data_IF_403972494460
#
_entry.id   IF_403972494460
#
_cell.length_a   1.000
_cell.length_b   1.000
_cell.length_c   1.000
_cell.angle_alpha   90.00
_cell.angle_beta   90.00
_cell.angle_gamma   90.00
#
_symmetry.space_group_name_H-M   'P 1'
#
loop_
_entity.id
_entity.type
_entity.pdbx_description
1 polymer ?
#
# COMPACT_ATOMS: atom_id res chain seq x y z
N UNK A 1 -19.28 18.14 -20.16
CA UNK A 1 -19.30 16.67 -20.55
C UNK A 1 -18.35 16.15 -19.30
N UNK A 2 -18.19 15.52 -18.19
CA UNK A 2 -17.57 14.83 -17.05
C UNK A 2 -16.16 14.32 -17.54
N UNK A 3 -14.70 15.01 -17.97
CA UNK A 3 -14.13 13.94 -18.34
C UNK A 3 -13.50 12.56 -17.28
N UNK A 4 -14.00 11.71 -17.50
CA UNK A 4 -13.62 10.60 -16.90
C UNK A 4 -12.35 10.33 -17.20
N UNK A 5 -11.41 10.73 -16.03
CA UNK A 5 -9.85 10.30 -16.46
C UNK A 5 -9.86 8.77 -16.40
N UNK A 6 -9.28 8.51 -17.73
CA UNK A 6 -8.88 7.51 -18.15
C UNK A 6 -7.84 6.30 -17.26
N UNK A 7 -8.11 5.27 -16.70
CA UNK A 7 -7.18 5.17 -16.41
C UNK A 7 -5.44 4.57 -16.00
N UNK A 8 -5.27 4.99 -17.47
CA UNK A 8 -4.35 5.13 -18.34
C UNK A 8 -3.80 6.83 -17.23
N UNK A 9 -3.93 7.94 -17.55
CA UNK A 9 -3.95 8.94 -17.40
C UNK A 9 -3.79 9.39 -15.55
N UNK A 10 -3.61 8.46 -14.94
CA UNK A 10 -2.91 8.82 -13.41
C UNK A 10 -1.41 8.70 -13.61
N UNK A 11 -0.98 10.16 -13.52
CA UNK A 11 0.47 10.49 -12.80
C UNK A 11 0.89 9.51 -12.25
N UNK A 12 2.34 9.55 -11.71
CA UNK A 12 3.17 8.39 -11.32
C UNK A 12 2.71 9.26 -9.81
N UNK A 13 3.17 10.38 -9.75
CA UNK A 13 2.49 11.34 -8.30
C UNK A 13 1.20 11.27 -7.75
N UNK A 14 0.35 11.14 -8.54
CA UNK A 14 -1.15 10.51 -8.22
C UNK A 14 -1.26 9.28 -7.44
N UNK A 15 -0.26 7.98 -8.01
CA UNK A 15 -0.57 6.64 -7.93
C UNK A 15 0.55 6.40 -6.13
N UNK A 16 1.02 7.34 -6.05
CA UNK A 16 2.36 7.82 -5.24
C UNK A 16 1.64 8.46 -4.08
N UNK A 17 0.59 9.00 -4.13
CA UNK A 17 -0.54 9.86 -3.20
C UNK A 17 -1.42 8.62 -2.80
N UNK A 18 -1.79 7.72 -3.79
CA UNK A 18 -2.78 7.19 -3.33
C UNK A 18 -1.95 6.13 -2.92
N UNK A 19 -0.76 5.44 -2.56
CA UNK A 19 -0.93 4.69 -2.07
C UNK A 19 -0.11 5.05 -0.38
N UNK A 20 0.25 6.34 -0.58
CA UNK A 20 0.25 7.22 0.72
C UNK A 20 -0.77 7.30 1.71
N UNK A 21 -1.58 7.64 1.33
CA UNK A 21 -3.46 7.57 1.45
C UNK A 21 -4.12 6.13 2.25
N UNK A 22 -3.66 5.16 1.13
CA UNK A 22 -3.89 3.64 1.68
C UNK A 22 -3.08 3.36 2.95
N UNK A 23 -1.32 3.60 2.97
CA UNK A 23 -0.87 3.65 4.19
C UNK A 23 -1.31 4.10 5.39
N UNK A 24 -2.18 5.30 4.76
CA UNK A 24 -2.23 6.04 6.84
C UNK A 24 -3.15 5.62 6.50
N UNK A 25 -4.76 5.05 5.96
CA UNK A 25 -6.11 4.19 6.11
C UNK A 25 -5.30 3.06 7.12
N UNK A 26 -4.62 2.48 6.87
CA UNK A 26 -3.97 1.30 7.18
C UNK A 26 -3.41 1.54 8.72
N UNK A 27 -2.56 2.70 8.79
CA UNK A 27 -2.10 3.00 10.28
C UNK A 27 -3.72 3.39 11.42
N UNK A 28 -4.26 4.00 10.79
CA UNK A 28 -5.60 4.53 11.52
C UNK A 28 -6.28 3.20 11.72
N UNK A 29 -6.44 2.26 11.14
CA UNK A 29 -7.23 1.34 11.43
C UNK A 29 -6.82 0.78 12.22
N UNK A 30 -8.26 0.65 13.54
CA UNK A 30 -7.73 -0.11 14.68
C UNK A 30 -8.16 -1.52 14.59
N UNK A 31 -7.38 -2.54 14.15
CA UNK A 31 -7.49 -4.22 13.96
C UNK A 31 -7.70 -4.03 15.83
N UNK A 32 -9.59 -4.71 15.59
CA UNK A 32 -9.97 -4.74 16.56
C UNK A 32 -10.66 -6.59 16.48
N UNK A 33 -11.08 -6.52 14.84
CA UNK A 33 -11.94 -8.17 14.78
C UNK A 33 -11.09 -8.85 13.18
N UNK A 34 -10.77 -10.17 12.98
CA UNK A 34 -10.34 -10.57 12.11
C UNK A 34 -10.55 -10.50 10.68
N UNK A 35 -11.68 -9.58 10.51
CA UNK A 35 -12.65 -8.98 9.49
C UNK A 35 -11.36 -7.67 8.94
N UNK A 36 -10.62 -6.71 10.37
CA UNK A 36 -10.27 -5.70 9.99
C UNK A 36 -9.18 -6.08 9.85
N UNK A 37 -8.47 -7.06 10.32
CA UNK A 37 -6.90 -7.48 10.32
C UNK A 37 -7.13 -8.44 8.72
N UNK A 38 -7.84 -8.73 7.74
CA UNK A 38 -8.16 -9.02 6.79
C UNK A 38 -8.06 -8.08 5.60
N UNK A 39 -8.74 -7.19 6.18
CA UNK A 39 -9.18 -5.64 5.44
C UNK A 39 -7.46 -5.20 5.26
N UNK A 40 -6.82 -5.33 6.37
CA UNK A 40 -5.98 -4.19 6.58
C UNK A 40 -4.31 -5.04 5.48
N UNK A 41 -4.60 -6.35 5.70
CA UNK A 41 -3.74 -6.76 5.06
C UNK A 41 -3.77 -6.52 3.55
N UNK A 42 -5.12 -7.09 2.97
CA UNK A 42 -5.20 -6.87 1.68
C UNK A 42 -5.00 -4.89 0.86
N UNK A 43 -5.43 -4.50 2.40
CA UNK A 43 -4.86 -2.66 1.78
C UNK A 43 -3.25 -2.58 1.54
N UNK A 44 -2.26 -3.56 2.06
CA UNK A 44 -1.01 -3.56 2.39
C UNK A 44 -0.07 -4.43 1.82
N UNK A 45 -0.86 -5.27 0.93
CA UNK A 45 -0.48 -6.22 -0.14
C UNK A 45 -0.43 -5.83 -1.44
N UNK A 46 -1.83 -4.95 -1.66
CA UNK A 46 -1.97 -4.29 -2.57
C UNK A 46 -1.48 -2.85 -3.13
N UNK A 47 -0.69 -2.45 -1.32
CA UNK A 47 0.07 -1.33 -1.91
C UNK A 47 1.67 -1.40 -2.26
N UNK A 48 1.83 -2.92 -1.67
CA UNK A 48 3.36 -3.43 -2.04
C UNK A 48 3.52 -3.44 -3.18
N UNK A 49 2.86 -4.00 -3.72
CA UNK A 49 2.27 -4.40 -5.19
C UNK A 49 2.75 -3.71 -6.18
N UNK A 50 1.92 -2.53 -6.00
CA UNK A 50 1.94 -1.45 -6.79
C UNK A 50 3.19 -0.60 -6.81
N UNK A 51 3.46 -0.39 -5.42
CA UNK A 51 5.21 0.41 -5.16
C UNK A 51 5.80 -0.59 -5.81
N UNK A 52 6.36 -1.86 -5.92
CA UNK A 52 7.45 -2.91 -6.42
C UNK A 52 7.40 -2.79 -8.01
N UNK A 53 5.76 -2.74 -8.80
CA UNK A 53 5.11 -2.34 -10.13
C UNK A 53 5.96 -1.50 -10.50
N UNK A 54 6.10 -0.10 -9.72
CA UNK A 54 6.31 0.89 -10.18
C UNK A 54 7.91 0.86 -10.16
N UNK A 55 8.38 0.05 -8.82
CA UNK A 55 9.90 0.42 -9.36
C UNK A 55 10.48 -0.42 -10.32
N UNK A 56 10.04 -1.30 -10.44
CA UNK A 56 10.46 -2.44 -11.74
C UNK A 56 10.04 -2.01 -13.45
N UNK A 57 9.24 -1.37 -13.39
CA UNK A 57 8.29 -0.63 -14.73
C UNK A 57 8.88 0.81 -15.13
N UNK A 58 9.33 1.45 -14.20
CA UNK A 58 9.53 3.17 -14.49
C UNK A 58 10.34 3.11 -14.37
N UNK A 59 11.10 4.02 -15.04
CA UNK A 59 12.39 4.76 -14.76
C UNK A 59 12.24 6.13 -14.28
N UNK A 60 12.28 5.65 -12.79
CA UNK A 60 12.52 6.72 -11.76
C UNK A 60 14.14 7.13 -11.04
N UNK A 61 13.24 8.86 -11.01
CA UNK A 61 14.49 9.37 -10.45
C UNK A 61 14.93 7.90 -8.75
N UNK A 62 16.61 8.50 -8.80
CA UNK A 62 17.32 7.63 -7.78
C UNK A 62 16.95 7.85 -6.23
N UNK A 63 16.97 9.21 -6.00
CA UNK A 63 15.58 9.30 -4.43
C UNK A 63 14.40 8.95 -4.40
N UNK A 64 14.01 8.89 -5.60
CA UNK A 64 12.40 8.54 -5.78
C UNK A 64 12.14 7.44 -5.59
N UNK A 65 12.87 6.23 -6.03
CA UNK A 65 13.10 5.05 -6.27
C UNK A 65 13.66 4.19 -4.92
N UNK A 66 14.80 4.68 -4.13
CA UNK A 66 15.10 4.34 -2.67
C UNK A 66 13.88 5.05 -1.42
N UNK A 67 13.16 6.30 -1.87
CA UNK A 67 11.70 6.62 -0.79
C UNK A 67 10.81 5.03 -0.71
N UNK A 68 10.68 4.73 -2.33
CA UNK A 68 9.66 3.63 -2.47
C UNK A 68 9.96 2.15 -2.08
N UNK A 69 11.37 1.89 -2.56
CA UNK A 69 11.91 0.94 -1.57
C UNK A 69 12.02 1.18 -0.19
N UNK A 70 11.71 2.24 0.62
CA UNK A 70 12.10 1.96 1.79
C UNK A 70 10.02 2.03 2.36
N UNK A 71 9.27 2.39 1.64
CA UNK A 71 7.98 2.33 1.63
C UNK A 71 7.58 0.74 2.00
N UNK A 72 8.02 0.25 0.64
CA UNK A 72 7.91 -1.16 0.43
C UNK A 72 8.65 -1.94 1.95
N UNK A 73 9.59 -1.64 2.23
CA UNK A 73 10.42 -2.60 3.31
C UNK A 73 9.30 -2.07 4.67
N UNK A 74 8.57 -0.91 4.87
CA UNK A 74 7.69 -0.45 5.89
C UNK A 74 6.64 -1.66 5.76
N UNK A 75 6.05 -1.87 4.69
CA UNK A 75 4.07 -2.62 4.63
C UNK A 75 5.22 -3.97 4.56
N UNK A 76 6.01 -4.46 4.40
CA UNK A 76 6.21 -5.61 4.31
C UNK A 76 6.70 -5.93 6.14
N UNK A 77 7.57 -4.80 6.99
CA UNK A 77 7.21 -5.02 8.33
C UNK A 77 5.41 -5.07 9.12
N UNK A 78 4.74 -4.63 8.34
CA UNK A 78 3.20 -4.20 8.56
C UNK A 78 2.52 -4.84 8.38
N UNK A 79 2.72 -6.12 7.24
CA UNK A 79 2.25 -7.32 6.75
C UNK A 79 2.80 -8.36 7.86
N UNK A 80 3.86 -8.46 8.53
CA UNK A 80 4.30 -9.36 9.46
C UNK A 80 3.61 -9.14 11.11
N UNK A 81 3.15 -7.80 11.03
CA UNK A 81 2.42 -7.51 12.14
C UNK A 81 1.16 -8.10 12.01
N UNK A 82 0.38 -7.49 11.17
CA UNK A 82 -0.73 -7.79 11.17
C UNK A 82 -1.53 -9.16 11.02
N UNK A 83 -0.28 -10.13 9.89
CA UNK A 83 -0.81 -11.37 9.84
C UNK A 83 -0.35 -11.96 11.06
N UNK A 84 0.32 -11.46 12.14
CA UNK A 84 0.31 -12.18 13.82
C UNK A 84 -1.06 -12.14 14.51
N UNK A 85 -1.33 -10.69 14.69
CA UNK A 85 -2.63 -10.17 14.95
C UNK A 85 -3.66 -11.11 14.28
N UNK A 86 -3.79 -11.26 13.32
CA UNK A 86 -5.40 -11.94 12.58
C UNK A 86 -4.90 -13.74 13.01
N UNK A 87 -3.90 -13.97 13.51
CA UNK A 87 -3.52 -15.37 13.72
C UNK A 87 -3.92 -15.78 15.23
N UNK A 88 -4.01 -14.75 16.09
CA UNK A 88 -4.41 -14.41 17.23
C UNK A 88 -6.29 -14.55 17.61
N UNK A 89 -6.01 -13.36 16.76
CA UNK A 89 -7.96 -13.35 16.56
C UNK A 89 -8.25 -14.19 15.90
N UNK A 90 -8.17 -15.27 15.25
CA UNK A 90 -8.58 -16.58 14.79
C UNK A 90 -8.92 -17.67 16.14
N UNK A 91 -7.93 -17.23 17.25
CA UNK A 91 -8.34 -18.63 17.95
C UNK A 91 -9.72 -17.83 19.18
#
# INVERSE_FOLDING_TARGET
MKSGTSPSDQRLPDVLANVAALLSQVEALKIKTADDARQAIFLLELANTCIRLIVGQTNLDEEVRKALLAHSAMIDMRLGAARRDASILKS
#
